data_IF_229906152354
#
_entry.id   IF_229906152354
#
_cell.length_a   1.000
_cell.length_b   1.000
_cell.length_c   1.000
_cell.angle_alpha   90.00
_cell.angle_beta   90.00
_cell.angle_gamma   90.00
#
_symmetry.space_group_name_H-M   'P 1'
#
loop_
_entity.id
_entity.type
_entity.pdbx_description
1 polymer ?
#
# COMPACT_ATOMS: atom_id res chain seq x y z
N UNK A 1 30.03 -1.48 -3.96
CA UNK A 1 29.85 -3.47 -4.14
C UNK A 1 28.04 -3.24 -4.95
N UNK A 2 28.15 -3.86 -6.04
CA UNK A 2 26.52 -3.30 -6.70
C UNK A 2 25.70 -4.60 -5.92
N UNK A 3 24.32 -4.33 -6.56
CA UNK A 3 23.58 -5.34 -6.16
C UNK A 3 23.25 -6.49 -6.49
N UNK A 4 23.81 -7.68 -5.87
CA UNK A 4 24.04 -9.54 -6.56
C UNK A 4 22.20 -9.54 -7.37
N UNK A 5 21.47 -8.67 -7.19
CA UNK A 5 20.60 -9.25 -8.27
C UNK A 5 20.54 -8.68 -9.46
N UNK A 6 20.57 -9.63 -10.21
CA UNK A 6 20.17 -9.41 -11.96
C UNK A 6 19.53 -9.76 -12.50
N UNK A 7 18.80 -9.33 -13.78
CA UNK A 7 17.62 -9.79 -14.40
C UNK A 7 18.35 -10.92 -15.34
N UNK A 8 17.70 -12.17 -15.24
CA UNK A 8 17.61 -13.10 -16.89
C UNK A 8 17.90 -12.47 -17.76
N UNK A 9 18.73 -12.84 -18.97
CA UNK A 9 18.86 -11.79 -20.10
C UNK A 9 19.12 -10.76 -20.45
N UNK A 10 20.16 -10.37 -19.64
CA UNK A 10 20.58 -9.32 -19.71
C UNK A 10 20.29 -7.82 -19.27
N UNK A 11 20.88 -6.89 -20.41
CA UNK A 11 20.15 -5.72 -19.73
C UNK A 11 19.12 -4.91 -20.85
N UNK A 12 19.09 -6.11 -21.85
CA UNK A 12 18.02 -6.03 -22.73
C UNK A 12 16.49 -5.56 -22.01
N UNK A 13 16.13 -6.44 -21.30
CA UNK A 13 14.67 -6.06 -20.60
C UNK A 13 14.70 -5.01 -19.92
N UNK A 14 15.95 -4.35 -19.45
CA UNK A 14 15.93 -2.88 -18.71
C UNK A 14 15.64 -2.16 -19.73
N UNK A 15 15.93 -2.06 -20.90
CA UNK A 15 15.75 -1.17 -21.78
C UNK A 15 14.51 -1.24 -22.26
N UNK A 16 13.86 -2.00 -22.60
CA UNK A 16 12.58 -2.42 -23.37
C UNK A 16 11.77 -2.39 -22.76
N UNK A 17 11.65 -2.36 -21.49
CA UNK A 17 10.19 -2.58 -20.60
C UNK A 17 9.67 -1.51 -20.42
N UNK A 18 8.18 -1.23 -20.08
CA UNK A 18 7.89 0.03 -19.77
C UNK A 18 7.66 0.34 -18.22
N UNK A 19 7.49 -0.88 -17.66
CA UNK A 19 7.59 -1.01 -16.33
C UNK A 19 8.39 -1.93 -15.38
N UNK A 20 9.15 -1.57 -14.77
CA UNK A 20 10.17 -2.69 -13.65
C UNK A 20 9.55 -2.47 -12.51
N UNK A 21 9.34 -4.04 -11.61
CA UNK A 21 8.93 -3.54 -10.32
C UNK A 21 9.63 -4.49 -9.46
N UNK A 22 10.23 -3.94 -8.60
CA UNK A 22 10.47 -5.30 -7.40
C UNK A 22 9.59 -5.82 -6.21
N UNK A 23 9.33 -6.89 -6.30
CA UNK A 23 8.55 -7.57 -5.51
C UNK A 23 8.89 -8.27 -4.34
N UNK A 24 8.80 -8.35 -2.74
CA UNK A 24 9.38 -8.83 -2.15
C UNK A 24 8.45 -9.02 -1.13
N UNK A 25 9.14 -10.35 -0.13
CA UNK A 25 7.73 -10.59 1.22
C UNK A 25 8.67 -9.94 2.28
N UNK A 26 7.80 -9.37 2.55
CA UNK A 26 8.15 -8.65 4.25
C UNK A 26 7.80 -8.88 5.31
N UNK A 27 6.64 -9.96 5.25
CA UNK A 27 6.45 -10.60 6.25
C UNK A 27 5.49 -11.66 5.99
N UNK A 28 5.14 -13.19 6.87
CA UNK A 28 4.57 -13.85 6.86
C UNK A 28 2.84 -13.41 7.99
N UNK A 29 2.16 -13.70 7.13
CA UNK A 29 0.67 -13.15 7.91
C UNK A 29 0.29 -14.66 8.72
N UNK A 30 -0.07 -15.02 9.90
CA UNK A 30 0.07 -15.64 10.31
C UNK A 30 -1.50 -15.94 11.26
N UNK A 31 -2.23 -17.04 11.23
CA UNK A 31 -3.56 -17.29 12.24
C UNK A 31 -2.91 -18.27 12.52
N UNK A 32 -3.51 -18.23 14.00
CA UNK A 32 -2.81 -19.23 15.14
C UNK A 32 -1.37 -19.66 15.24
N UNK A 33 -1.00 -20.94 14.62
CA UNK A 33 0.40 -21.28 14.47
C UNK A 33 0.60 -21.78 12.83
N UNK A 34 -0.52 -21.48 11.76
CA UNK A 34 -0.39 -21.44 10.26
C UNK A 34 -0.60 -20.28 9.71
N UNK A 35 0.83 -20.45 8.93
CA UNK A 35 0.74 -19.36 7.67
C UNK A 35 -0.28 -19.23 6.83
N UNK A 36 -0.77 -18.25 6.81
CA UNK A 36 -2.23 -17.96 5.66
C UNK A 36 -1.87 -17.04 4.62
N UNK A 37 -0.87 -16.25 4.42
CA UNK A 37 -0.40 -15.44 3.63
C UNK A 37 1.12 -14.51 3.82
N UNK A 38 1.42 -13.68 3.15
CA UNK A 38 2.50 -12.99 2.97
C UNK A 38 2.21 -11.58 2.70
N UNK A 39 2.84 -10.85 3.90
CA UNK A 39 3.02 -9.07 3.37
C UNK A 39 3.77 -8.45 2.47
N UNK A 40 3.35 -8.62 1.34
CA UNK A 40 4.02 -8.06 0.32
C UNK A 40 4.71 -6.72 0.12
N UNK A 41 5.51 -6.51 -0.10
CA UNK A 41 5.94 -5.10 -0.80
C UNK A 41 5.71 -4.92 -2.23
N UNK A 42 5.55 -4.16 -3.23
CA UNK A 42 6.07 -3.82 -4.20
C UNK A 42 6.69 -2.34 -4.43
N UNK A 43 7.73 -2.22 -5.15
CA UNK A 43 8.31 -0.94 -5.68
C UNK A 43 8.38 -0.47 -6.98
N UNK A 44 7.88 0.27 -7.51
CA UNK A 44 7.99 0.72 -9.02
C UNK A 44 9.37 1.43 -9.63
N UNK A 45 10.55 0.69 -9.72
CA UNK A 45 11.83 0.78 -10.18
C UNK A 45 12.05 1.77 -11.28
N UNK A 46 10.61 1.46 -12.56
CA UNK A 46 10.85 2.37 -13.60
C UNK A 46 9.86 1.79 -14.68
N UNK A 47 8.94 3.39 -14.74
CA UNK A 47 7.85 3.40 -15.22
C UNK A 47 8.06 4.87 -16.21
N UNK A 48 7.46 4.39 -17.61
CA UNK A 48 7.27 5.05 -18.92
C UNK A 48 5.97 5.59 -18.79
N UNK A 49 5.03 5.45 -18.35
CA UNK A 49 3.54 6.15 -18.70
C UNK A 49 3.13 6.64 -17.52
N UNK A 50 3.61 6.65 -16.58
CA UNK A 50 2.95 7.85 -15.09
C UNK A 50 4.41 7.72 -14.48
N UNK A 51 4.46 8.30 -13.16
CA UNK A 51 5.70 8.51 -12.54
C UNK A 51 5.97 7.51 -11.14
N UNK A 52 7.37 7.43 -11.54
CA UNK A 52 7.78 5.98 -11.15
C UNK A 52 8.08 6.14 -9.06
N UNK A 53 9.01 4.93 -8.73
CA UNK A 53 9.62 5.03 -7.26
C UNK A 53 8.30 4.99 -6.71
N UNK A 54 7.30 4.44 -6.53
CA UNK A 54 6.00 4.35 -5.64
C UNK A 54 6.32 3.53 -5.30
N UNK A 55 6.18 3.13 -3.61
CA UNK A 55 5.98 1.80 -3.15
C UNK A 55 4.47 1.26 -2.45
N UNK A 56 4.40 -0.09 -2.75
CA UNK A 56 2.63 -0.31 -1.80
C UNK A 56 3.38 -1.56 -1.55
N UNK A 57 2.44 -1.35 -0.25
CA UNK A 57 2.63 -2.76 0.98
C UNK A 57 0.99 -3.48 0.95
N UNK A 58 1.06 -4.62 0.69
CA UNK A 58 -0.81 -5.03 1.19
C UNK A 58 -0.51 -6.47 1.57
N UNK A 59 -1.17 -7.28 1.91
CA UNK A 59 -1.58 -8.51 2.25
C UNK A 59 -1.77 -9.75 1.45
N UNK A 60 -1.16 -10.34 0.78
CA UNK A 60 -1.57 -11.80 0.02
C UNK A 60 -1.66 -12.76 0.60
N UNK A 61 -3.13 -12.96 0.71
CA UNK A 61 -3.67 -14.40 0.88
C UNK A 61 -3.54 -15.64 0.34
N UNK A 62 -3.47 -16.92 0.60
CA UNK A 62 -2.90 -17.67 0.29
C UNK A 62 -4.70 -18.60 -0.43
N UNK A 63 -4.81 -19.11 -1.81
CA UNK A 63 -5.95 -19.10 -2.43
C UNK A 63 -6.96 -17.69 -2.47
N UNK A 64 -6.58 -16.64 -1.68
CA UNK A 64 -8.19 -15.57 -1.69
C UNK A 64 -7.21 -14.11 -2.96
N UNK A 65 -5.74 -14.29 -2.65
CA UNK A 65 -5.17 -13.19 -3.44
C UNK A 65 -5.08 -12.12 -2.61
N UNK A 66 -4.92 -10.74 -2.79
CA UNK A 66 -4.65 -9.70 -2.12
C UNK A 66 -6.04 -9.57 -1.30
N UNK A 67 -6.15 -8.95 -0.14
CA UNK A 67 -6.46 -8.70 0.67
C UNK A 67 -7.01 -7.21 0.77
N UNK A 68 -8.48 -7.23 -0.11
CA UNK A 68 -8.73 -5.92 -0.24
C UNK A 68 -9.33 -5.57 0.85
N UNK A 69 -9.72 -6.07 1.98
CA UNK A 69 -10.14 -5.57 3.59
C UNK A 69 -9.59 -4.91 3.96
N UNK A 70 -8.18 -5.45 4.22
CA UNK A 70 -6.69 -5.38 5.07
C UNK A 70 -6.17 -4.07 4.86
N UNK A 71 -6.49 -3.69 3.06
CA UNK A 71 -5.56 -2.49 2.77
C UNK A 71 -7.03 -0.78 2.79
N UNK A 72 -8.33 -1.23 2.91
CA UNK A 72 -9.30 -0.53 3.33
C UNK A 72 -8.98 0.05 5.37
N UNK A 73 -8.43 -0.84 5.77
CA UNK A 73 -8.20 -0.74 6.88
C UNK A 73 -7.41 0.35 7.75
N UNK A 74 -5.62 0.17 6.18
CA UNK A 74 -4.35 0.60 6.56
C UNK A 74 -4.96 1.84 6.05
N UNK A 75 -5.28 2.16 4.41
CA UNK A 75 -5.13 3.16 4.01
C UNK A 75 -6.41 4.21 4.78
N UNK A 76 -7.52 3.50 5.25
CA UNK A 76 -8.69 3.97 5.89
C UNK A 76 -8.28 5.19 7.43
N UNK A 77 -7.01 3.75 7.89
CA UNK A 77 -6.52 4.55 9.04
C UNK A 77 -5.48 5.89 8.37
N UNK A 78 -4.43 5.27 7.45
CA UNK A 78 -3.28 6.72 6.82
C UNK A 78 -4.10 7.71 7.08
N UNK A 79 -5.59 7.82 5.84
CA UNK A 79 -6.94 8.85 5.62
C UNK A 79 -6.86 9.22 7.07
N UNK A 80 -7.25 8.91 8.09
CA UNK A 80 -8.15 9.31 9.20
C UNK A 80 -9.48 9.03 8.70
N UNK A 81 -10.11 8.09 8.03
CA UNK A 81 -11.43 8.27 7.65
C UNK A 81 -11.73 6.73 8.80
N UNK A 82 -10.72 5.54 9.06
CA UNK A 82 -11.03 4.58 10.45
C UNK A 82 -9.70 5.59 11.27
N UNK A 83 -10.45 5.57 12.42
CA UNK A 83 -9.78 5.92 13.76
C UNK A 83 -9.44 4.55 14.27
N UNK A 84 -7.82 5.15 14.77
CA UNK A 84 -7.18 4.16 15.68
C UNK A 84 -6.77 4.53 17.27
N UNK A 85 -7.70 4.04 17.79
CA UNK A 85 -7.39 4.40 19.43
C UNK A 85 -6.38 2.92 20.16
N UNK A 86 -5.39 2.91 20.13
CA UNK A 86 -4.32 1.99 20.93
C UNK A 86 -4.73 0.86 20.18
N UNK A 87 -5.23 -0.52 20.64
CA UNK A 87 -5.53 -1.64 19.74
C UNK A 87 -7.19 -1.72 18.85
N UNK A 88 -8.02 -0.59 19.23
CA UNK A 88 -9.26 -0.35 18.72
C UNK A 88 -9.30 0.17 17.63
N UNK A 89 -10.04 -0.23 16.60
CA UNK A 89 -10.52 0.31 15.10
C UNK A 89 -11.75 0.59 15.58
N UNK A 90 -11.83 1.82 15.10
CA UNK A 90 -13.70 2.36 14.90
C UNK A 90 -13.89 3.15 13.73
N UNK A 91 -14.94 3.29 13.10
CA UNK A 91 -15.54 4.21 11.91
C UNK A 91 -17.02 4.93 12.14
N UNK A 92 -16.82 6.12 12.50
CA UNK A 92 -18.16 6.78 12.48
C UNK A 92 -18.16 6.82 14.29
N UNK A 93 -17.24 6.45 14.66
CA UNK A 93 -17.58 6.32 16.33
C UNK A 93 -18.12 5.11 16.63
N UNK A 94 -17.93 4.31 15.98
CA UNK A 94 -18.72 2.96 16.00
C UNK A 94 -17.33 2.04 15.99
N UNK A 95 -17.40 1.06 17.06
CA UNK A 95 -15.76 0.18 17.05
C UNK A 95 -15.85 -1.04 16.45
N UNK A 96 -15.15 -1.38 15.31
CA UNK A 96 -15.63 -2.37 13.68
C UNK A 96 -14.30 -3.58 14.49
N UNK A 97 -13.43 -3.33 15.52
CA UNK A 97 -12.80 -4.45 16.46
C UNK A 97 -11.30 -4.16 16.77
N UNK A 98 -11.35 -5.07 17.83
CA UNK A 98 -9.84 -5.13 18.25
C UNK A 98 -8.88 -5.38 18.01
N UNK A 99 -7.87 -4.93 17.31
CA UNK A 99 -6.20 -5.38 16.25
C UNK A 99 -7.17 -5.52 14.87
N UNK A 100 -6.08 -5.54 14.16
CA UNK A 100 -6.64 -5.20 12.93
C UNK A 100 -7.28 -6.56 11.74
N UNK A 101 -6.72 -7.77 12.59
CA UNK A 101 -7.52 -8.83 12.38
C UNK A 101 -8.88 -8.88 12.23
N UNK A 102 -9.63 -8.75 13.65
CA UNK A 102 -11.14 -8.38 14.57
C UNK A 102 -11.35 -7.40 13.32
N UNK A 103 -10.95 -6.06 13.01
CA UNK A 103 -11.47 -4.88 12.06
C UNK A 103 -11.79 -5.53 10.47
N UNK A 104 -10.68 -6.21 9.82
CA UNK A 104 -11.04 -7.39 9.01
C UNK A 104 -12.48 -7.96 8.74
N UNK A 105 -12.54 -8.94 9.95
CA UNK A 105 -13.63 -9.91 10.01
C UNK A 105 -14.92 -9.16 9.72
N UNK A 106 -14.91 -7.82 10.63
CA UNK A 106 -16.10 -7.18 10.81
C UNK A 106 -16.01 -6.41 9.31
N UNK A 107 -15.31 -6.02 8.84
CA UNK A 107 -15.75 -6.13 7.20
C UNK A 107 -15.83 -6.51 6.64
N UNK A 108 -15.21 -7.75 6.55
CA UNK A 108 -15.79 -8.81 5.74
C UNK A 108 -17.40 -9.22 5.63
N UNK A 109 -17.59 -9.05 7.30
CA UNK A 109 -19.32 -8.99 7.12
C UNK A 109 -20.28 -8.32 7.16
N UNK A 110 -19.82 -6.47 7.01
CA UNK A 110 -20.13 -5.87 6.47
C UNK A 110 -19.97 -5.02 5.34
N UNK A 111 -20.13 -5.95 4.41
CA UNK A 111 -19.57 -5.25 2.96
C UNK A 111 -20.22 -3.54 2.76
N UNK A 112 -21.43 -3.50 3.18
CA UNK A 112 -21.43 -1.78 2.76
C UNK A 112 -21.04 -0.90 3.72
N UNK A 113 -20.24 -1.33 4.77
CA UNK A 113 -19.51 -0.26 5.75
C UNK A 113 -17.97 -0.09 4.44
N UNK A 114 -17.84 -1.51 4.29
CA UNK A 114 -16.32 -1.56 3.27
C UNK A 114 -16.74 -0.48 2.27
N UNK A 115 -17.71 -0.21 1.60
CA UNK A 115 -17.65 0.10 0.03
C UNK A 115 -17.75 1.67 0.79
N UNK A 116 -18.51 1.82 1.33
CA UNK A 116 -18.29 3.40 2.06
C UNK A 116 -16.93 4.01 2.76
N UNK A 117 -16.54 3.09 3.09
CA UNK A 117 -14.67 3.36 3.65
C UNK A 117 -14.03 3.68 2.02
N UNK A 118 -14.09 2.81 1.33
CA UNK A 118 -13.31 2.66 -0.02
C UNK A 118 -13.84 4.58 -0.49
N UNK A 119 -15.10 4.08 -0.58
CA UNK A 119 -15.71 5.33 -1.31
C UNK A 119 -14.86 6.94 -0.74
N UNK A 120 -14.73 6.75 0.78
CA UNK A 120 -14.26 7.77 1.43
C UNK A 120 -12.45 8.17 1.03
N UNK A 121 -11.92 6.98 1.22
CA UNK A 121 -10.61 6.84 0.60
C UNK A 121 -10.29 7.61 -0.72
N UNK A 122 -11.06 6.60 -1.70
CA UNK A 122 -10.87 7.59 -2.93
C UNK A 122 -11.07 8.92 -3.50
N UNK A 123 -12.49 9.36 -2.78
CA UNK A 123 -12.63 10.67 -2.85
C UNK A 123 -11.38 11.70 -2.13
N UNK A 124 -10.81 11.65 -1.18
CA UNK A 124 -9.78 12.36 -0.33
C UNK A 124 -8.40 11.92 -1.37
N UNK A 125 -8.49 10.59 -1.76
CA UNK A 125 -6.90 10.67 -2.82
C UNK A 125 -6.99 11.46 -4.28
N UNK A 126 -8.51 11.28 -4.71
CA UNK A 126 -8.89 12.57 -5.90
C UNK A 126 -8.72 13.94 -5.35
N UNK A 127 -8.93 14.00 -4.28
CA UNK A 127 -8.63 15.58 -4.05
C UNK A 127 -7.54 15.87 -3.92
N UNK A 128 -6.81 15.53 -3.22
CA UNK A 128 -4.90 15.58 -2.48
C UNK A 128 -4.16 15.31 -3.81
N UNK A 129 -4.89 14.32 -4.87
CA UNK A 129 -3.97 14.10 -6.83
C UNK A 129 -4.20 15.96 -7.48
N UNK A 130 -5.57 16.28 -6.98
CA UNK A 130 -5.84 17.35 -7.44
C UNK A 130 -5.06 18.77 -7.28
N UNK A 131 -5.07 18.68 -5.82
CA UNK A 131 -4.09 19.71 -5.15
C UNK A 131 -2.46 19.46 -5.58
N UNK A 132 -1.89 18.35 -5.84
CA UNK A 132 -0.61 18.50 -6.28
C UNK A 132 0.00 18.42 -7.26
N UNK A 133 -0.97 18.64 -8.46
CA UNK A 133 -1.34 18.80 -9.91
C UNK A 133 -1.45 20.27 -9.74
N UNK A 134 -2.33 21.17 -8.98
CA UNK A 134 -2.57 22.77 -9.29
C UNK A 134 -1.15 23.33 -8.62
N UNK A 135 -0.15 22.79 -7.99
CA UNK A 135 0.88 23.49 -7.18
C UNK A 135 1.82 22.73 -7.60
N UNK A 136 2.76 23.79 -8.88
CA UNK A 136 3.86 23.54 -8.85
C UNK A 136 5.17 23.65 -8.30
N UNK A 137 4.92 24.33 -7.36
CA UNK A 137 6.48 25.06 -6.52
C UNK A 137 6.64 23.94 -5.18
N UNK A 138 6.21 22.72 -5.22
CA UNK A 138 6.97 21.58 -3.77
C UNK A 138 8.12 21.16 -4.36
N UNK A 139 8.57 21.51 -5.64
CA UNK A 139 9.76 20.24 -6.73
C UNK A 139 10.76 21.01 -5.60
N UNK A 140 11.51 21.43 -5.01
CA UNK A 140 12.97 21.46 -4.69
C UNK A 140 13.73 22.07 -3.15
N UNK A 141 13.67 20.91 -2.52
CA UNK A 141 14.26 20.73 -1.53
C UNK A 141 14.72 19.01 -1.11
N UNK A 142 15.34 18.56 -2.47
CA UNK A 142 16.47 17.43 -1.90
C UNK A 142 17.84 18.12 -1.68
N UNK A 143 18.91 17.74 -0.43
CA UNK A 143 19.97 18.31 -0.69
C UNK A 143 20.83 17.70 -1.43
N UNK A 144 21.49 18.06 -2.03
CA UNK A 144 22.66 18.05 -2.46
C UNK A 144 23.58 18.41 -1.34
N UNK A 145 23.92 17.23 -0.56
CA UNK A 145 24.99 17.73 0.52
C UNK A 145 26.12 16.06 0.68
N UNK A 146 26.76 16.05 -0.56
CA UNK A 146 27.89 14.82 0.11
C UNK A 146 28.46 14.48 -1.10
N UNK A 147 29.75 15.13 -0.76
CA UNK A 147 30.93 14.56 -1.64
C UNK A 147 31.82 15.40 -2.02
N UNK A 148 32.42 15.53 -0.50
CA UNK A 148 34.16 16.37 -0.53
C UNK A 148 34.53 14.85 0.20
#
# INVERSE_FOLDING_TARGET
FGNPETTSGGNALKFYSSVRMDIRRIGAIKEKDQIIGNSTRVKVIKNKVAPPFKVVEFDLMYGKGISKVGELIDLGTKAGVVEKSGAWYAYKGEKIGQGRENAKIYLEKNPNIAVEIEKVIRDQASAISKELEGNPSSKEKVNDKEEE
#
